data_IF_622008525655
#
_entry.id   IF_622008525655
#
_cell.length_a   1.000
_cell.length_b   1.000
_cell.length_c   1.000
_cell.angle_alpha   90.00
_cell.angle_beta   90.00
_cell.angle_gamma   90.00
#
_symmetry.space_group_name_H-M   'P 1'
#
loop_
_entity.id
_entity.type
_entity.pdbx_description
1 polymer ?
#
# COMPACT_ATOMS: atom_id res chain seq x y z
N UNK A 1 14.08 0.65 12.40
CA UNK A 1 13.51 1.91 11.63
C UNK A 1 14.19 2.20 10.83
N UNK A 2 13.54 2.75 9.62
CA UNK A 2 14.02 2.91 8.17
C UNK A 2 13.66 4.44 8.52
N UNK A 3 15.00 4.83 7.65
CA UNK A 3 14.85 6.86 7.73
C UNK A 3 15.23 6.88 6.33
N UNK A 4 14.51 8.36 5.98
CA UNK A 4 14.48 8.64 4.43
C UNK A 4 14.79 10.52 4.17
N UNK A 5 15.96 10.73 3.49
CA UNK A 5 16.41 12.03 3.89
C UNK A 5 15.55 12.50 1.97
N UNK A 6 14.74 13.47 2.11
CA UNK A 6 14.30 14.33 1.22
C UNK A 6 15.13 15.24 0.74
N UNK A 7 16.12 15.72 0.27
CA UNK A 7 17.48 16.76 0.06
C UNK A 7 16.94 18.11 -1.05
N UNK A 8 15.87 17.30 -1.71
CA UNK A 8 15.20 18.72 -3.11
C UNK A 8 13.94 19.46 -1.58
N UNK A 9 13.42 18.57 -0.74
CA UNK A 9 12.36 19.09 -0.45
C UNK A 9 13.00 19.68 1.18
N UNK A 10 13.83 19.51 1.64
CA UNK A 10 14.72 18.92 2.83
C UNK A 10 14.33 18.92 4.29
N UNK A 11 13.03 18.04 4.09
CA UNK A 11 13.08 17.01 5.31
C UNK A 11 13.65 15.59 5.35
N UNK A 12 13.08 15.28 6.61
CA UNK A 12 13.73 13.90 6.95
C UNK A 12 12.44 13.32 7.52
N UNK A 13 12.11 11.73 7.26
CA UNK A 13 10.81 10.92 7.63
C UNK A 13 11.65 9.53 7.79
N UNK A 14 10.90 9.53 8.87
CA UNK A 14 11.55 7.43 9.65
C UNK A 14 10.28 6.75 9.42
N UNK A 15 10.21 5.53 8.96
CA UNK A 15 9.47 4.61 9.62
C UNK A 15 9.74 3.17 10.14
N UNK A 16 8.90 2.89 11.37
CA UNK A 16 9.87 1.08 11.37
C UNK A 16 8.40 0.45 11.34
N UNK A 17 9.08 -0.62 10.94
CA UNK A 17 8.16 -1.77 9.74
C UNK A 17 7.36 -2.82 11.06
N UNK A 18 7.68 -2.47 12.29
CA UNK A 18 7.35 -3.66 12.93
C UNK A 18 6.43 -3.00 13.80
N UNK A 19 6.39 -1.52 13.93
CA UNK A 19 5.32 -0.86 14.75
C UNK A 19 4.13 -0.47 13.56
N UNK A 20 4.49 0.27 12.94
CA UNK A 20 3.90 1.13 11.96
C UNK A 20 4.02 2.71 12.42
N UNK A 21 4.84 2.90 13.60
CA UNK A 21 5.56 4.18 14.02
C UNK A 21 5.60 5.02 12.64
N UNK A 22 5.15 6.14 12.73
CA UNK A 22 5.40 7.09 11.24
C UNK A 22 5.75 8.45 11.89
N UNK A 23 7.05 8.95 11.55
CA UNK A 23 7.12 10.47 11.78
C UNK A 23 7.67 11.23 10.93
N UNK A 24 7.72 12.25 10.72
CA UNK A 24 8.69 13.00 9.53
C UNK A 24 9.10 14.50 9.97
N UNK A 25 9.85 15.41 10.16
CA UNK A 25 10.17 16.83 10.41
C UNK A 25 9.46 17.58 9.41
N UNK A 26 9.41 18.89 10.10
CA UNK A 26 9.07 20.13 8.87
C UNK A 26 10.61 20.32 7.60
N UNK A 27 9.82 20.94 7.32
CA UNK A 27 10.36 21.74 6.24
C UNK A 27 12.03 22.49 7.32
N UNK A 28 13.38 21.73 6.78
CA UNK A 28 14.28 22.63 7.07
C UNK A 28 14.94 24.20 6.14
N UNK A 29 14.65 24.78 7.36
CA UNK A 29 15.36 26.25 6.45
C UNK A 29 17.06 26.22 6.09
N UNK A 30 17.88 27.35 5.66
CA UNK A 30 18.87 27.48 4.95
C UNK A 30 19.83 27.23 6.25
N UNK A 31 19.55 27.00 7.28
CA UNK A 31 20.29 26.75 8.33
C UNK A 31 20.54 25.07 9.32
N UNK A 32 19.71 24.49 8.81
CA UNK A 32 19.11 23.38 9.03
C UNK A 32 18.27 23.16 10.33
N UNK A 33 17.40 24.31 10.63
CA UNK A 33 16.66 24.21 11.32
C UNK A 33 15.47 23.87 10.92
N UNK A 34 14.17 22.57 11.83
CA UNK A 34 13.29 22.87 11.70
C UNK A 34 12.16 23.76 11.74
N UNK A 35 11.34 23.98 10.70
CA UNK A 35 10.53 25.28 10.83
C UNK A 35 9.33 24.39 10.67
N UNK A 36 8.56 23.38 11.45
CA UNK A 36 7.44 22.93 12.00
C UNK A 36 6.93 23.14 10.46
N UNK A 37 7.01 23.71 9.34
CA UNK A 37 6.06 23.32 7.95
C UNK A 37 5.77 22.14 7.58
N UNK A 38 4.80 21.39 7.61
CA UNK A 38 5.04 20.25 6.51
C UNK A 38 5.37 20.06 5.43
N UNK A 39 5.81 18.78 4.93
CA UNK A 39 6.21 19.12 3.56
C UNK A 39 5.05 19.10 2.87
N UNK A 40 4.40 19.80 2.07
CA UNK A 40 3.92 19.73 0.67
C UNK A 40 4.53 18.50 0.16
N UNK A 41 5.62 18.25 -0.39
CA UNK A 41 5.99 17.83 -1.76
C UNK A 41 7.26 16.51 -1.56
N UNK A 42 7.49 15.49 -2.04
CA UNK A 42 8.19 14.81 -1.78
C UNK A 42 9.12 14.09 -3.13
N UNK A 43 10.05 13.61 -3.23
CA UNK A 43 10.69 13.25 -4.34
C UNK A 43 10.16 12.00 -4.66
N UNK A 44 9.78 10.84 -3.71
CA UNK A 44 9.54 9.85 -3.71
C UNK A 44 8.04 9.48 -3.07
N UNK A 45 6.53 9.33 -3.32
CA UNK A 45 5.71 8.33 -2.45
C UNK A 45 6.66 7.94 -1.19
N UNK A 46 6.29 7.68 0.02
CA UNK A 46 6.72 7.25 1.43
C UNK A 46 5.37 6.03 1.22
N UNK A 47 3.96 6.38 0.85
CA UNK A 47 3.01 5.01 0.60
C UNK A 47 2.55 5.30 -0.74
N UNK A 48 2.11 4.06 -1.66
CA UNK A 48 1.66 4.04 -2.87
C UNK A 48 1.07 2.92 -2.87
N UNK A 49 -0.38 3.58 -3.35
CA UNK A 49 -2.20 2.88 -3.40
C UNK A 49 -1.51 1.93 -4.61
N UNK A 50 -1.82 0.76 -4.80
CA UNK A 50 -1.23 -0.72 -5.39
C UNK A 50 -2.43 -1.78 -5.88
N UNK A 51 -3.00 -1.17 -7.18
CA UNK A 51 -4.45 -1.81 -7.48
C UNK A 51 -4.15 -3.16 -8.10
N UNK A 52 -4.16 -4.74 -7.15
CA UNK A 52 -3.88 -5.48 -7.68
C UNK A 52 -4.97 -6.34 -7.90
N UNK A 53 -6.07 -6.03 -7.52
CA UNK A 53 -7.55 -7.06 -7.60
C UNK A 53 -8.16 -6.26 -9.11
N UNK A 54 -8.48 -7.09 -10.01
CA UNK A 54 -9.30 -7.01 -11.23
C UNK A 54 -10.81 -7.24 -11.09
N UNK A 55 -11.13 -7.94 -10.18
CA UNK A 55 -12.51 -8.35 -9.95
C UNK A 55 -12.38 -8.56 -8.43
N UNK A 56 -14.19 -8.89 -7.90
CA UNK A 56 -14.39 -9.16 -6.67
C UNK A 56 -14.98 -10.36 -6.54
N UNK A 57 -14.68 -11.17 -6.02
CA UNK A 57 -15.43 -12.49 -5.82
C UNK A 57 -16.78 -12.58 -4.74
N UNK A 58 -16.74 -11.64 -3.52
CA UNK A 58 -18.15 -11.39 -2.86
C UNK A 58 -19.00 -10.18 -3.74
N UNK A 59 -18.26 -9.34 -4.46
CA UNK A 59 -19.02 -8.57 -5.77
C UNK A 59 -20.12 -9.86 -6.32
N UNK A 60 -19.55 -10.71 -6.70
CA UNK A 60 -20.16 -11.98 -7.86
C UNK A 60 -20.98 -12.78 -7.25
N UNK A 61 -20.70 -13.11 -5.76
CA UNK A 61 -21.93 -13.34 -5.04
C UNK A 61 -22.92 -12.76 -4.49
N UNK A 62 -22.83 -11.57 -4.88
CA UNK A 62 -23.55 -10.59 -3.73
C UNK A 62 -23.87 -10.05 -2.68
N UNK A 63 -22.96 -11.02 -1.64
CA UNK A 63 -22.41 -10.98 -0.51
C UNK A 63 -22.51 -9.51 0.17
N UNK A 64 -22.25 -8.43 -0.22
CA UNK A 64 -22.10 -7.31 -0.16
C UNK A 64 -23.58 -6.67 0.26
N UNK A 65 -23.88 -6.77 -1.21
CA UNK A 65 -25.39 -6.23 -1.27
C UNK A 65 -26.40 -6.99 -0.18
N UNK A 66 -26.41 -8.05 -0.06
CA UNK A 66 -27.08 -8.50 0.95
C UNK A 66 -27.32 -8.46 2.29
N UNK A 67 -25.71 -7.99 2.16
CA UNK A 67 -25.19 -7.15 3.82
C UNK A 67 -25.96 -5.59 3.97
N UNK A 68 -26.57 -5.18 2.92
CA UNK A 68 -26.89 -3.62 2.72
C UNK A 68 -25.67 -2.81 2.56
N UNK A 69 -24.49 -3.30 2.08
CA UNK A 69 -23.17 -2.61 1.78
C UNK A 69 -23.44 -2.12 0.05
N UNK A 70 -23.27 -0.48 -0.27
CA UNK A 70 -23.30 -0.11 -1.25
C UNK A 70 -21.58 -0.34 -1.75
N UNK A 71 -21.16 -1.02 -3.02
CA UNK A 71 -19.88 -1.16 -3.42
C UNK A 71 -19.24 -0.18 -3.96
N UNK A 72 -18.50 1.06 -3.63
CA UNK A 72 -17.58 2.23 -4.20
C UNK A 72 -16.89 1.53 -5.14
N UNK A 73 -16.33 0.59 -5.52
CA UNK A 73 -15.38 -0.04 -6.63
C UNK A 73 -16.08 -0.58 -7.46
N UNK A 74 -17.77 -0.90 -7.42
CA UNK A 74 -18.61 -1.65 -8.43
C UNK A 74 -18.47 -3.20 -8.56
N UNK A 75 -17.64 -3.23 -7.74
CA UNK A 75 -17.33 -5.04 -8.19
C UNK A 75 -18.32 -5.95 -8.60
N UNK A 76 -19.31 -5.88 -8.77
CA UNK A 76 -20.30 -6.65 -9.27
C UNK A 76 -20.37 -6.10 -10.81
N UNK A 77 -19.98 -5.29 -11.59
CA UNK A 77 -20.09 -5.15 -12.79
C UNK A 77 -18.97 -5.19 -13.57
N UNK A 78 -17.94 -5.48 -13.31
CA UNK A 78 -16.96 -5.54 -13.66
C UNK A 78 -15.97 -6.48 -13.42
N UNK A 79 -15.43 -7.61 -14.01
CA UNK A 79 -14.58 -8.58 -14.06
C UNK A 79 -13.14 -8.30 -15.45
N UNK A 80 -11.97 -7.98 -14.58
CA UNK A 80 -10.48 -8.00 -15.20
C UNK A 80 -9.62 -8.67 -14.43
N UNK A 81 -8.18 -9.27 -15.49
CA UNK A 81 -7.96 -10.30 -14.51
C UNK A 81 -6.98 -9.16 -13.54
N UNK A 82 -6.66 -9.95 -12.30
CA UNK A 82 -6.12 -9.68 -11.15
C UNK A 82 -4.24 -9.30 -11.94
N UNK A 83 -3.67 -8.69 -11.11
CA UNK A 83 -2.10 -8.32 -11.74
C UNK A 83 -1.14 -9.40 -11.30
N UNK A 84 -0.57 -9.53 -12.27
CA UNK A 84 0.61 -10.59 -12.19
C UNK A 84 1.35 -10.28 -11.29
N UNK A 85 1.84 -11.70 -10.69
CA UNK A 85 2.94 -11.31 -9.87
C UNK A 85 4.08 -10.81 -10.55
N UNK A 86 4.50 -10.88 -11.55
CA UNK A 86 5.91 -10.33 -12.41
C UNK A 86 5.48 -8.55 -12.57
N UNK A 87 4.35 -8.00 -12.60
CA UNK A 87 4.17 -6.95 -13.13
C UNK A 87 4.22 -6.03 -11.32
N UNK A 88 3.44 -6.92 -10.39
CA UNK A 88 3.72 -6.34 -9.16
C UNK A 88 5.38 -6.46 -8.32
N UNK A 89 6.14 -7.36 -9.12
CA UNK A 89 7.29 -7.70 -8.16
C UNK A 89 8.08 -6.17 -9.33
N UNK A 90 8.02 -5.95 -10.57
CA UNK A 90 8.22 -4.84 -11.24
C UNK A 90 8.34 -3.38 -10.56
N UNK A 91 6.74 -3.17 -9.64
CA UNK A 91 6.75 -1.91 -8.76
C UNK A 91 7.00 -1.82 -7.54
N UNK A 92 7.35 -2.83 -7.02
CA UNK A 92 7.66 -3.07 -5.95
C UNK A 92 9.58 -3.21 -5.73
N UNK A 93 10.29 -3.29 -7.08
CA UNK A 93 11.55 -3.30 -7.21
C UNK A 93 11.89 -1.70 -7.67
N UNK A 94 10.70 -0.81 -8.17
CA UNK A 94 10.99 0.51 -8.52
C UNK A 94 10.80 1.43 -7.47
N UNK A 95 10.23 0.63 -6.27
CA UNK A 95 9.82 1.31 -4.96
C UNK A 95 10.93 1.09 -4.02
N UNK A 96 11.95 0.18 -4.14
CA UNK A 96 12.84 0.13 -3.32
C UNK A 96 13.42 0.58 -2.80
N UNK A 97 14.01 0.91 -1.85
CA UNK A 97 14.68 2.26 -0.77
C UNK A 97 14.30 3.37 -0.64
N UNK A 98 12.85 3.61 -1.42
CA UNK A 98 12.28 5.03 -1.95
C UNK A 98 10.70 4.94 -1.46
N UNK A 99 10.13 4.06 -0.99
CA UNK A 99 8.77 3.83 -0.44
C UNK A 99 8.88 2.74 1.01
N UNK A 100 8.21 3.69 1.94
CA UNK A 100 7.98 2.48 2.88
C UNK A 100 7.21 1.47 3.28
N UNK A 101 5.55 2.25 2.45
CA UNK A 101 4.61 1.28 2.03
C UNK A 101 3.92 0.80 1.08
N UNK A 102 3.38 -0.14 0.48
CA UNK A 102 2.27 -0.06 -0.48
C UNK A 102 0.68 -0.59 0.36
N UNK A 103 -0.01 0.19 -0.13
CA UNK A 103 -1.39 0.02 0.18
C UNK A 103 -1.97 -0.73 -0.99
N UNK A 104 -2.37 -2.12 -0.64
CA UNK A 104 -2.67 -2.80 -1.36
C UNK A 104 -4.51 -2.85 -1.21
N UNK A 105 -4.53 -2.82 -2.75
CA UNK A 105 -6.11 -2.79 -3.03
C UNK A 105 -6.66 -3.02 -4.64
N UNK A 106 -7.93 -2.80 -4.95
CA UNK A 106 -8.21 -2.64 -6.03
C UNK A 106 -9.80 -3.08 -6.12
N UNK A 107 -10.47 -3.71 -7.02
CA UNK A 107 -11.73 -3.94 -7.01
C UNK A 107 -11.93 -5.37 -6.48
N UNK A 108 -11.47 -5.93 -4.96
CA UNK A 108 -12.13 -6.87 -4.40
C UNK A 108 -10.93 -6.77 -3.15
N UNK A 109 -11.49 -7.93 -2.12
CA UNK A 109 -10.40 -8.17 -1.22
C UNK A 109 -9.03 -9.06 -2.08
N UNK A 110 -8.39 -8.44 -1.34
CA UNK A 110 -6.42 -8.92 -1.57
C UNK A 110 -6.38 -10.06 -0.65
N UNK A 111 -7.14 -10.24 -0.02
CA UNK A 111 -6.33 -12.10 0.48
C UNK A 111 -7.31 -13.09 -0.77
N UNK A 112 -7.84 -12.58 -1.73
CA UNK A 112 -8.43 -13.31 -2.80
C UNK A 112 -7.64 -13.41 -3.68
N UNK A 113 -6.38 -12.65 -4.16
CA UNK A 113 -5.03 -12.92 -5.22
C UNK A 113 -4.62 -14.00 -4.66
N UNK A 114 -4.51 -14.64 -6.28
CA UNK A 114 -3.86 -16.14 -6.36
C UNK A 114 -2.66 -15.92 -5.92
N UNK A 115 -1.64 -15.28 -5.95
CA UNK A 115 -0.57 -15.17 -5.26
C UNK A 115 0.01 -14.26 -3.94
N UNK A 116 -1.22 -13.97 -3.26
CA UNK A 116 -1.33 -13.01 -1.99
C UNK A 116 -0.16 -13.24 -1.31
N UNK A 117 0.05 -14.79 -0.82
CA UNK A 117 1.71 -15.00 0.34
C UNK A 117 2.61 -14.23 -0.65
N UNK A 118 3.22 -14.68 -2.04
CA UNK A 118 3.85 -14.17 -1.87
C UNK A 118 4.33 -12.59 -2.76
N UNK A 119 3.01 -12.05 -3.00
CA UNK A 119 3.36 -10.49 -3.16
C UNK A 119 3.38 -10.20 -1.29
N UNK A 120 2.84 -10.67 -0.31
CA UNK A 120 3.31 -9.82 1.35
C UNK A 120 4.91 -10.09 1.20
N UNK A 121 4.99 -11.43 0.49
CA UNK A 121 6.22 -12.20 0.84
C UNK A 121 7.25 -11.13 0.16
N UNK A 122 7.34 -10.72 -0.88
CA UNK A 122 7.93 -9.93 -1.96
C UNK A 122 8.17 -8.41 -1.32
N UNK A 123 7.37 -8.15 -1.17
CA UNK A 123 7.01 -6.70 0.00
C UNK A 123 8.35 -6.61 0.87
N UNK A 124 8.24 -7.89 1.95
CA UNK A 124 8.99 -7.73 2.91
C UNK A 124 10.43 -8.17 2.94
N UNK A 125 10.73 -8.54 2.00
CA UNK A 125 12.15 -9.34 1.31
C UNK A 125 12.55 -7.60 0.81
N UNK A 126 11.98 -6.71 0.59
CA UNK A 126 12.35 -5.65 0.18
C UNK A 126 12.15 -4.61 1.07
N UNK A 127 12.22 -4.77 1.74
CA UNK A 127 11.45 -3.63 3.30
C UNK A 127 10.90 -2.65 2.66
N UNK A 128 9.86 -3.17 2.50
CA UNK A 128 8.38 -2.39 2.41
C UNK A 128 7.53 -2.93 2.90
N UNK A 129 6.55 -2.08 3.66
CA UNK A 129 5.63 -3.07 4.49
C UNK A 129 4.15 -2.61 3.73
N UNK A 130 3.61 -4.37 3.18
CA UNK A 130 2.17 -4.45 2.68
C UNK A 130 0.95 -4.39 3.79
N UNK A 131 0.31 -3.25 3.23
CA UNK A 131 -1.35 -2.67 3.95
C UNK A 131 -2.50 -3.27 3.30
N UNK A 132 -3.63 -3.66 3.90
CA UNK A 132 -4.23 -3.71 2.87
C UNK A 132 -5.82 -3.94 4.02
N UNK A 133 -6.62 -3.58 3.03
CA UNK A 133 -7.90 -3.70 3.73
C UNK A 133 -9.18 -5.29 3.07
N UNK A 134 -9.55 -5.87 4.03
CA UNK A 134 -10.09 -7.20 3.87
C UNK A 134 -11.54 -7.43 4.28
N UNK A 135 -12.43 -8.02 4.18
CA UNK A 135 -13.91 -8.49 4.84
C UNK A 135 -13.43 -9.45 5.68
N UNK A 136 -11.76 -10.11 5.54
CA UNK A 136 -11.72 -11.27 6.55
C UNK A 136 -12.06 -12.54 5.83
N UNK A 137 -13.03 -12.66 4.94
CA UNK A 137 -13.72 -14.30 4.91
C UNK A 137 -12.57 -14.76 4.56
N UNK A 138 -11.68 -14.61 3.81
CA UNK A 138 -10.63 -15.14 3.25
C UNK A 138 -9.46 -16.03 4.05
N UNK A 139 -9.47 -15.35 5.44
CA UNK A 139 -8.23 -15.80 6.11
C UNK A 139 -9.05 -17.05 6.90
N UNK A 140 -8.27 -17.76 7.26
CA UNK A 140 -8.54 -19.28 8.01
C UNK A 140 -7.75 -18.90 9.20
N UNK A 141 -7.85 -20.21 10.59
CA UNK A 141 -6.94 -20.02 11.81
C UNK A 141 -5.66 -20.60 11.41
N UNK A 142 -5.41 -21.02 10.45
CA UNK A 142 -3.90 -21.60 9.98
C UNK A 142 -3.14 -20.75 9.58
#
# INVERSE_FOLDING_TARGET
MLKKVDRKNRFVSMFDPKTGFYVRSGVYDENGKDTGIDPFMTQFPELIDVGVMGHCVHGASGLCLKSGVQCYQNGLKTHHPNMTLENFKRIVDECKGKTFQLALGGRGDVDQHENFAEILQYCRENNIVPNFTSSGLGFTED
#
